data_IF_990466616505
#
_entry.id   IF_990466616505
#
_cell.length_a   1.000
_cell.length_b   1.000
_cell.length_c   1.000
_cell.angle_alpha   90.00
_cell.angle_beta   90.00
_cell.angle_gamma   90.00
#
_symmetry.space_group_name_H-M   'P 1'
#
loop_
_entity.id
_entity.type
_entity.pdbx_description
1 polymer ?
#
# COMPACT_ATOMS: atom_id res chain seq x y z
N UNK A 1 1.77 18.35 -3.83
CA UNK A 1 1.35 17.20 -4.58
C UNK A 1 2.14 16.81 -5.94
N UNK A 2 2.71 15.79 -6.10
CA UNK A 2 3.59 15.00 -7.59
C UNK A 2 3.34 14.15 -8.27
N UNK A 3 2.82 14.38 -9.23
CA UNK A 3 2.51 13.31 -10.16
C UNK A 3 1.40 12.31 -9.30
N UNK A 4 0.43 13.08 -8.66
CA UNK A 4 -0.50 12.16 -8.46
C UNK A 4 -0.44 11.61 -7.06
N UNK A 5 0.73 11.96 -6.67
CA UNK A 5 1.11 11.24 -5.11
C UNK A 5 1.26 12.96 -3.94
N UNK A 6 1.10 12.50 -3.04
CA UNK A 6 1.05 13.28 -1.60
C UNK A 6 2.75 13.08 -1.21
N UNK A 7 3.75 14.00 -1.19
CA UNK A 7 5.00 13.96 -1.21
C UNK A 7 5.38 14.65 0.12
N UNK A 8 6.09 14.25 0.79
CA UNK A 8 6.43 15.03 2.48
C UNK A 8 7.57 15.75 2.07
N UNK A 9 7.64 16.85 2.72
CA UNK A 9 9.48 17.55 2.92
C UNK A 9 10.53 17.14 2.72
N UNK A 10 10.72 15.08 3.28
CA UNK A 10 11.60 14.27 3.11
C UNK A 10 11.83 13.82 1.96
N UNK A 11 10.82 13.99 1.07
CA UNK A 11 10.61 13.12 -0.04
C UNK A 11 9.86 12.07 0.33
N UNK A 12 9.04 11.32 0.76
CA UNK A 12 8.49 10.21 0.47
C UNK A 12 7.30 10.74 0.08
N UNK A 13 6.91 9.74 -0.95
CA UNK A 13 5.45 9.88 -1.61
C UNK A 13 4.51 8.86 -0.83
N UNK A 14 2.95 9.48 -0.98
CA UNK A 14 1.96 8.71 -0.46
C UNK A 14 0.91 8.51 -1.92
N UNK A 15 0.70 7.36 -2.08
CA UNK A 15 -0.43 7.20 -3.00
C UNK A 15 -1.55 7.64 -2.71
N UNK A 16 -2.18 7.42 -1.89
CA UNK A 16 -3.53 8.36 -1.30
C UNK A 16 -3.57 8.33 -0.06
N UNK A 17 -4.44 9.89 0.58
CA UNK A 17 -4.86 9.93 1.81
C UNK A 17 -6.04 9.45 2.52
N UNK A 18 -6.11 7.97 3.12
CA UNK A 18 -6.95 7.83 3.60
C UNK A 18 -7.22 8.09 5.24
N UNK A 19 -9.01 8.58 5.17
CA UNK A 19 -8.98 8.87 6.52
C UNK A 19 -9.99 8.07 7.48
N UNK A 20 -9.76 7.68 8.49
CA UNK A 20 -10.89 6.90 9.27
C UNK A 20 -12.03 7.81 9.31
N UNK A 21 -12.85 6.95 9.96
CA UNK A 21 -14.36 7.71 10.02
C UNK A 21 -13.92 8.89 11.37
N UNK A 22 -13.63 9.96 10.89
CA UNK A 22 -13.55 11.04 12.29
C UNK A 22 -15.11 11.97 11.75
N UNK A 23 -15.08 12.01 13.77
CA UNK A 23 -16.50 13.03 13.69
C UNK A 23 -16.33 14.50 13.56
N UNK A 24 -14.93 14.99 14.06
CA UNK A 24 -14.69 15.72 14.07
C UNK A 24 -13.44 16.69 13.30
N UNK A 25 -13.27 17.85 12.80
CA UNK A 25 -12.45 18.39 11.85
C UNK A 25 -12.26 19.59 12.10
N UNK A 26 -11.12 20.46 12.04
CA UNK A 26 -10.87 21.66 12.05
C UNK A 26 -11.03 22.19 10.63
N UNK A 27 -11.75 23.76 10.49
CA UNK A 27 -11.85 24.18 8.72
C UNK A 27 -10.70 23.80 8.06
N UNK A 28 -9.09 24.66 9.24
CA UNK A 28 -8.05 24.34 7.95
C UNK A 28 -7.67 23.22 7.64
N UNK A 29 -8.05 22.25 8.25
CA UNK A 29 -7.47 20.73 7.88
C UNK A 29 -8.36 20.53 6.43
N UNK A 30 -9.80 20.89 6.65
CA UNK A 30 -10.75 20.77 5.59
C UNK A 30 -9.82 21.49 4.48
N UNK A 31 -9.39 22.52 4.42
CA UNK A 31 -9.10 23.48 3.76
C UNK A 31 -8.15 22.93 3.17
N UNK A 32 -7.37 22.26 3.73
CA UNK A 32 -5.91 21.82 3.26
C UNK A 32 -6.03 20.30 2.45
N UNK A 33 -6.68 19.83 2.98
CA UNK A 33 -7.28 18.28 2.02
C UNK A 33 -7.63 18.90 0.70
N UNK A 34 -8.77 19.74 0.55
CA UNK A 34 -9.26 20.51 -0.59
C UNK A 34 -8.24 20.71 -1.38
N UNK A 35 -6.70 21.45 -1.04
CA UNK A 35 -6.13 22.37 -1.85
C UNK A 35 -5.20 20.88 -2.22
N UNK A 36 -5.57 19.79 -1.57
CA UNK A 36 -4.32 18.67 -2.09
C UNK A 36 -4.91 17.81 -3.10
N UNK A 37 -6.64 17.50 -2.80
CA UNK A 37 -7.46 17.17 -3.92
C UNK A 37 -6.88 18.12 -5.30
N UNK A 38 -7.29 19.50 -5.31
CA UNK A 38 -7.24 20.30 -6.12
C UNK A 38 -5.98 20.49 -7.09
N UNK A 39 -4.60 19.46 -6.36
CA UNK A 39 -3.71 19.51 -6.92
C UNK A 39 -2.94 18.34 -7.26
N UNK A 40 -3.93 16.87 -7.03
CA UNK A 40 -3.79 15.99 -7.89
C UNK A 40 -3.92 14.47 -6.78
N UNK A 41 -3.97 14.64 -5.59
CA UNK A 41 -4.34 13.95 -4.71
C UNK A 41 -5.56 12.98 -4.59
N UNK A 42 -5.29 11.88 -4.60
CA UNK A 42 -6.21 10.78 -3.91
C UNK A 42 -6.75 10.57 -2.64
N UNK A 43 -7.49 11.06 -2.35
CA UNK A 43 -8.63 10.96 -0.76
C UNK A 43 -9.77 10.05 -1.00
N UNK A 44 -9.68 9.69 0.17
CA UNK A 44 -10.98 8.30 0.70
C UNK A 44 -11.07 9.07 1.87
N UNK A 45 -12.19 9.29 2.56
CA UNK A 45 -12.92 10.54 3.91
C UNK A 45 -14.43 10.57 3.74
N UNK A 46 -15.46 10.54 4.80
CA UNK A 46 -15.91 11.16 4.77
C UNK A 46 -16.46 12.42 5.49
N UNK A 47 -17.44 12.89 5.24
CA UNK A 47 -17.69 14.14 5.74
C UNK A 47 -17.47 14.13 7.33
N UNK A 48 -16.75 15.49 8.11
CA UNK A 48 -16.78 15.07 9.50
C UNK A 48 -18.38 16.15 9.91
N UNK A 49 -18.66 15.64 10.90
CA UNK A 49 -20.13 15.72 11.77
C UNK A 49 -20.09 16.99 12.38
N UNK A 50 -18.54 17.74 13.08
CA UNK A 50 -18.87 18.73 13.22
C UNK A 50 -17.42 19.52 13.68
N UNK A 51 -17.54 20.67 14.45
CA UNK A 51 -16.14 21.94 14.32
C UNK A 51 -15.00 20.84 15.54
N UNK A 52 -14.28 20.94 15.67
CA UNK A 52 -13.05 19.95 16.46
C UNK A 52 -12.38 21.19 17.52
N UNK A 53 -12.85 22.52 17.53
CA UNK A 53 -12.57 23.61 18.68
C UNK A 53 -13.46 24.30 18.37
N UNK A 54 -14.06 25.34 19.85
CA UNK A 54 -14.57 25.95 20.38
C UNK A 54 -13.90 27.42 20.07
N UNK A 55 -12.74 27.54 19.38
CA UNK A 55 -12.49 29.20 19.36
C UNK A 55 -12.89 29.27 17.93
N UNK A 56 -13.08 30.61 17.93
CA UNK A 56 -13.75 31.84 16.75
C UNK A 56 -14.94 31.55 16.48
N UNK A 57 -15.79 31.09 17.63
CA UNK A 57 -17.45 30.97 18.08
C UNK A 57 -17.89 31.01 16.78
N UNK A 58 -19.23 31.57 16.20
CA UNK A 58 -20.15 31.43 14.86
C UNK A 58 -19.23 31.42 13.51
N UNK A 59 -18.22 32.19 13.48
CA UNK A 59 -17.48 32.68 12.10
C UNK A 59 -16.87 31.67 11.87
N UNK A 60 -16.12 30.74 12.55
CA UNK A 60 -15.61 29.38 12.67
C UNK A 60 -16.31 28.23 12.17
N UNK A 61 -17.81 28.51 12.83
CA UNK A 61 -18.71 27.33 12.61
C UNK A 61 -18.83 27.50 11.13
N UNK A 62 -19.48 28.77 11.22
CA UNK A 62 -19.57 28.91 9.34
C UNK A 62 -18.32 28.41 7.78
N UNK A 63 -17.54 28.87 8.76
CA UNK A 63 -16.07 28.58 7.80
C UNK A 63 -16.14 26.83 7.97
N UNK A 64 -16.56 25.96 8.49
CA UNK A 64 -16.62 24.87 8.84
C UNK A 64 -17.69 24.21 7.77
N UNK A 65 -18.34 24.87 8.08
CA UNK A 65 -19.91 24.60 7.19
C UNK A 65 -19.45 24.05 5.44
N UNK A 66 -18.57 25.96 4.91
CA UNK A 66 -18.22 26.15 3.81
C UNK A 66 -17.45 25.41 3.53
N UNK A 67 -16.40 24.93 4.14
CA UNK A 67 -15.48 23.63 3.78
C UNK A 67 -15.84 22.58 3.08
N UNK A 68 -16.43 22.15 4.42
CA UNK A 68 -17.20 20.60 4.94
C UNK A 68 -18.46 20.78 2.73
N UNK A 69 -19.35 21.71 2.83
CA UNK A 69 -20.02 21.50 1.64
C UNK A 69 -19.42 21.66 0.42
N UNK A 70 -18.32 22.66 0.62
CA UNK A 70 -17.51 22.64 -0.73
C UNK A 70 -16.57 21.46 -1.34
N UNK A 71 -16.20 20.73 0.19
CA UNK A 71 -15.84 19.37 -0.68
C UNK A 71 -16.78 17.98 -0.73
N UNK A 72 -17.95 18.32 -0.38
CA UNK A 72 -18.39 17.12 0.38
C UNK A 72 -20.17 17.43 -0.77
N UNK A 73 -20.73 18.53 -0.79
CA UNK A 73 -21.68 19.10 -0.64
C UNK A 73 -22.12 17.97 -2.27
N UNK A 74 -21.85 17.86 -2.77
CA UNK A 74 -22.08 17.41 -4.00
C UNK A 74 -21.37 15.74 -4.87
N UNK A 75 -20.83 15.08 -3.10
CA UNK A 75 -20.22 13.91 -3.06
C UNK A 75 -21.50 12.70 -2.30
N UNK A 76 -22.22 11.54 -3.19
CA UNK A 76 -22.68 10.84 -2.01
C UNK A 76 -21.41 9.79 -1.31
N UNK A 77 -22.38 9.35 -0.06
CA UNK A 77 -21.70 8.61 0.15
C UNK A 77 -21.58 7.43 -0.52
N UNK A 78 -20.36 6.70 -0.66
CA UNK A 78 -19.31 5.52 -1.46
C UNK A 78 -19.39 6.16 -2.69
N UNK A 79 -19.76 7.40 -2.97
CA UNK A 79 -19.45 7.65 -4.91
C UNK A 79 -18.01 8.65 -4.42
N UNK A 80 -17.64 8.42 -6.01
CA UNK A 80 -16.14 8.99 -5.94
C UNK A 80 -16.37 10.13 -7.05
N UNK A 81 -15.36 11.48 -6.86
CA UNK A 81 -15.87 12.49 -7.41
C UNK A 81 -14.60 13.36 -7.74
N UNK A 82 -14.41 13.67 -9.26
CA UNK A 82 -12.94 14.28 -9.73
C UNK A 82 -13.32 15.91 -9.40
N UNK A 83 -12.10 16.34 -8.49
CA UNK A 83 -12.08 17.75 -8.00
C UNK A 83 -10.53 18.77 -8.19
N UNK A 84 -10.63 19.23 -9.36
CA UNK A 84 -9.43 19.71 -9.62
C UNK A 84 -8.62 18.67 -10.82
N UNK A 85 -7.27 17.97 -10.20
CA UNK A 85 -6.53 17.23 -11.18
C UNK A 85 -6.65 15.99 -9.79
N UNK A 86 -7.28 16.07 -9.13
CA UNK A 86 -7.69 15.05 -7.84
C UNK A 86 -8.98 14.33 -7.69
N UNK A 87 -8.89 13.01 -6.76
CA UNK A 87 -10.45 13.11 -6.34
C UNK A 87 -10.83 12.49 -4.98
N UNK A 88 -11.88 12.32 -4.90
CA UNK A 88 -11.88 12.53 -3.19
C UNK A 88 -13.40 11.02 -3.83
N UNK A 89 -13.24 10.11 -2.66
CA UNK A 89 -13.78 8.95 -2.32
C UNK A 89 -14.47 9.44 -1.54
N UNK A 90 -15.66 9.35 -1.32
CA UNK A 90 -16.57 9.80 -0.05
C UNK A 90 -16.88 8.05 0.63
N UNK A 91 -15.73 7.48 1.51
CA UNK A 91 -15.88 6.56 1.72
C UNK A 91 -14.73 5.63 3.13
N UNK A 92 -14.84 5.15 4.02
CA UNK A 92 -13.60 4.97 5.05
C UNK A 92 -13.45 3.44 4.93
N UNK A 93 -13.85 2.56 4.10
CA UNK A 93 -13.28 1.04 3.88
C UNK A 93 -12.67 1.36 2.78
N UNK A 94 -11.04 0.67 3.58
CA UNK A 94 -9.78 1.04 3.34
C UNK A 94 -9.93 0.04 1.62
N UNK A 95 -10.34 -1.29 1.65
CA UNK A 95 -10.06 -1.87 0.77
C UNK A 95 -11.25 -1.67 -0.66
N UNK A 96 -11.63 -0.96 -0.13
CA UNK A 96 -12.93 0.04 -1.36
C UNK A 96 -12.15 1.05 -2.06
N UNK A 97 -11.63 2.08 -0.78
CA UNK A 97 -10.74 2.51 -1.29
C UNK A 97 -9.40 2.45 -2.33
N UNK A 98 -8.77 1.59 -2.18
CA UNK A 98 -7.33 0.70 -2.75
C UNK A 98 -8.06 0.58 -4.43
N UNK A 99 -9.04 -0.38 -4.19
CA UNK A 99 -9.34 -0.83 -5.31
C UNK A 99 -10.12 0.30 -6.42
N UNK A 100 -11.19 1.40 -5.41
CA UNK A 100 -11.61 2.77 -6.81
C UNK A 100 -10.40 3.40 -7.00
N UNK A 101 -8.76 3.54 -6.34
CA UNK A 101 -8.24 4.20 -7.00
C UNK A 101 -6.86 3.68 -7.98
N UNK A 102 -7.50 1.76 -7.86
CA UNK A 102 -6.46 1.32 -9.08
C UNK A 102 -5.17 1.16 -8.05
N UNK A 103 -5.35 0.62 -6.50
CA UNK A 103 -4.08 0.90 -5.74
C UNK A 103 -3.51 -0.66 -5.57
N UNK A 104 -2.88 -1.31 -6.48
CA UNK A 104 -2.38 -2.55 -5.93
C UNK A 104 -1.34 -2.97 -4.74
N UNK A 105 -1.91 -4.06 -3.83
CA UNK A 105 -1.31 -4.25 -3.13
C UNK A 105 0.39 -4.94 -3.93
N UNK A 106 1.60 -4.55 -3.11
CA UNK A 106 3.32 -4.31 -3.54
C UNK A 106 3.02 -6.23 -3.27
N UNK A 107 2.34 -6.75 -2.52
CA UNK A 107 2.66 -8.51 -2.85
C UNK A 107 1.29 -8.89 -2.56
N UNK A 108 0.92 -10.02 -3.54
CA UNK A 108 -0.49 -11.03 -3.16
C UNK A 108 0.52 -11.90 -2.83
N UNK A 109 -0.63 -13.04 -1.99
CA UNK A 109 -0.45 -14.15 -1.56
C UNK A 109 -1.04 -14.29 0.05
N UNK A 110 -1.15 -15.48 0.83
CA UNK A 110 -1.53 -16.08 1.85
C UNK A 110 -0.36 -15.44 3.07
N UNK A 111 0.70 -14.39 2.34
CA UNK A 111 1.40 -14.32 3.30
C UNK A 111 1.54 -12.88 4.43
N UNK A 112 2.04 -12.71 5.28
CA UNK A 112 2.58 -11.15 5.77
C UNK A 112 3.92 -10.78 5.03
N UNK A 113 4.21 -10.14 4.83
CA UNK A 113 5.44 -9.73 4.11
C UNK A 113 5.73 -8.21 4.74
N UNK A 114 7.20 -7.50 4.36
CA UNK A 114 7.56 -6.47 4.74
C UNK A 114 8.63 -6.31 3.82
N UNK A 115 8.75 -5.00 3.14
CA UNK A 115 9.37 -4.44 1.68
C UNK A 115 10.44 -3.54 2.07
N UNK A 116 11.79 -3.62 1.84
CA UNK A 116 12.75 -2.64 1.59
C UNK A 116 13.63 -2.44 0.31
N UNK A 117 13.71 -1.55 0.07
CA UNK A 117 14.42 -1.78 -1.66
C UNK A 117 15.64 -0.72 -1.84
N UNK A 118 16.52 -0.57 -2.37
CA UNK A 118 17.54 0.31 -2.13
C UNK A 118 17.59 0.78 -4.06
N UNK A 119 19.23 1.14 -4.33
CA UNK A 119 19.05 1.60 -5.86
C UNK A 119 18.89 0.42 -6.90
N UNK A 120 19.35 -0.67 -6.50
CA UNK A 120 19.10 -1.83 -7.28
C UNK A 120 18.44 -3.24 -6.50
N UNK A 121 18.51 -3.55 -5.17
CA UNK A 121 17.13 -4.56 -4.96
C UNK A 121 16.23 -4.38 -4.47
N UNK A 122 15.62 -5.13 -4.32
CA UNK A 122 14.42 -5.53 -3.08
C UNK A 122 14.47 -6.58 -2.46
N UNK A 123 14.15 -6.58 -1.46
CA UNK A 123 13.88 -6.97 -0.31
C UNK A 123 12.27 -7.66 -0.06
N UNK A 124 11.80 -8.52 0.14
CA UNK A 124 11.18 -8.86 0.90
C UNK A 124 11.01 -10.40 2.08
N UNK A 125 10.73 -9.80 3.30
CA UNK A 125 10.89 -10.60 4.02
C UNK A 125 9.25 -11.17 4.27
N UNK A 126 9.33 -12.39 3.94
CA UNK A 126 8.03 -13.05 4.27
C UNK A 126 7.83 -14.33 4.80
N UNK A 127 6.29 -14.05 5.48
CA UNK A 127 6.07 -15.78 6.76
C UNK A 127 4.65 -16.00 6.25
N UNK A 128 4.22 -16.95 6.29
CA UNK A 128 2.79 -17.66 6.35
C UNK A 128 1.88 -16.65 6.87
N UNK A 129 0.65 -16.36 6.10
CA UNK A 129 -0.22 -15.75 7.49
C UNK A 129 -0.61 -16.24 8.75
N UNK A 130 -0.94 -17.70 8.57
CA UNK A 130 -0.87 -18.30 9.59
C UNK A 130 -0.18 -19.32 9.83
N UNK A 131 -0.86 -19.84 10.97
CA UNK A 131 0.64 -20.72 11.76
C UNK A 131 0.53 -22.11 11.10
N UNK A 132 0.41 -22.53 9.78
CA UNK A 132 0.51 -23.79 9.43
C UNK A 132 1.93 -23.42 7.99
N UNK A 133 2.07 -24.92 7.53
CA UNK A 133 2.84 -24.98 6.73
C UNK A 133 2.34 -23.90 5.15
N UNK A 134 3.13 -23.61 3.99
CA UNK A 134 2.64 -22.65 2.87
C UNK A 134 3.33 -22.93 1.94
N UNK A 135 2.67 -23.55 0.77
CA UNK A 135 3.11 -24.02 -0.33
C UNK A 135 2.23 -23.88 -1.25
N UNK A 136 2.23 -22.37 -1.75
CA UNK A 136 1.37 -21.51 -2.67
C UNK A 136 2.51 -20.62 -3.82
N UNK A 137 1.71 -19.96 -5.00
CA UNK A 137 2.10 -18.71 -5.07
C UNK A 137 2.07 -17.04 -4.49
N UNK A 138 3.20 -16.82 -4.54
CA UNK A 138 3.15 -15.45 -4.02
C UNK A 138 3.71 -14.02 -5.04
N UNK A 139 3.09 -12.80 -5.62
CA UNK A 139 3.41 -11.83 -6.58
C UNK A 139 3.48 -10.69 -6.10
N UNK A 140 4.47 -9.65 -6.93
CA UNK A 140 5.02 -8.60 -6.82
C UNK A 140 5.86 -8.01 -7.80
N UNK A 141 5.02 -6.56 -7.75
CA UNK A 141 5.71 -5.85 -9.22
C UNK A 141 7.12 -5.38 -9.44
N UNK A 142 7.93 -6.30 -8.90
CA UNK A 142 8.99 -5.88 -9.28
C UNK A 142 9.23 -6.82 -10.17
N UNK A 143 10.59 -6.63 -11.38
CA UNK A 143 11.47 -7.48 -11.74
C UNK A 143 12.79 -7.36 -11.80
N UNK A 144 13.15 -8.91 -12.58
CA UNK A 144 14.78 -9.09 -11.79
C UNK A 144 15.11 -10.12 -11.96
N UNK A 145 16.34 -10.73 -11.80
CA UNK A 145 16.87 -12.33 -10.83
C UNK A 145 16.29 -12.03 -9.43
N UNK A 146 15.75 -13.45 -9.23
CA UNK A 146 15.55 -13.35 -8.56
C UNK A 146 16.18 -14.74 -7.26
N UNK A 147 15.81 -14.38 -5.76
CA UNK A 147 16.91 -15.19 -4.77
C UNK A 147 15.85 -15.67 -3.44
N UNK A 148 16.06 -16.69 -3.17
CA UNK A 148 15.09 -16.96 -1.82
C UNK A 148 16.46 -17.11 -1.11
N UNK A 149 16.33 -16.32 0.54
CA UNK A 149 17.54 -16.41 1.24
C UNK A 149 16.65 -16.63 2.59
N UNK A 150 17.50 -17.64 3.26
CA UNK A 150 17.22 -18.79 4.45
C UNK A 150 17.63 -17.82 5.27
N UNK A 151 17.13 -16.89 6.58
CA UNK A 151 17.46 -16.19 7.39
C UNK A 151 17.87 -17.05 8.56
N UNK A 152 17.85 -18.62 8.47
CA UNK A 152 17.87 -19.40 9.80
C UNK A 152 19.60 -19.70 9.44
N UNK A 153 20.09 -20.16 8.13
CA UNK A 153 20.63 -21.03 7.98
C UNK A 153 22.12 -19.95 6.64
N UNK A 154 21.49 -19.23 6.26
CA UNK A 154 21.59 -18.05 5.69
C UNK A 154 22.38 -18.42 4.30
N UNK A 155 21.75 -19.32 3.57
CA UNK A 155 21.80 -20.06 2.41
C UNK A 155 20.84 -19.46 1.27
N UNK A 156 21.60 -18.96 0.09
CA UNK A 156 20.52 -18.45 -1.13
C UNK A 156 20.69 -19.25 -2.51
N UNK A 157 19.58 -19.40 -2.53
CA UNK A 157 19.40 -20.19 -3.73
C UNK A 157 18.60 -19.17 -4.44
N UNK A 158 19.12 -19.22 -5.62
CA UNK A 158 18.05 -18.63 -7.25
C UNK A 158 16.35 -19.24 -7.23
N UNK A 159 15.52 -18.69 -7.16
CA UNK A 159 14.68 -18.99 -7.11
C UNK A 159 13.38 -18.57 -8.40
N UNK A 160 13.21 -20.05 -8.87
CA UNK A 160 12.36 -19.71 -10.80
C UNK A 160 11.27 -18.82 -10.35
N UNK A 161 11.31 -17.89 -11.48
CA UNK A 161 10.10 -17.08 -11.74
C UNK A 161 9.80 -16.11 -12.56
N UNK A 162 7.96 -16.07 -12.81
CA UNK A 162 7.90 -15.85 -13.85
C UNK A 162 7.19 -14.75 -14.32
N UNK A 163 7.59 -13.53 -15.15
CA UNK A 163 7.00 -12.13 -15.17
C UNK A 163 6.29 -12.14 -16.38
N UNK A 164 4.88 -11.93 -15.69
CA UNK A 164 3.89 -11.37 -16.38
C UNK A 164 2.99 -10.20 -16.04
N UNK A 165 2.19 -10.15 -16.54
CA UNK A 165 1.19 -8.58 -16.40
C UNK A 165 2.15 -7.48 -15.60
N UNK A 166 3.16 -7.33 -15.69
CA UNK A 166 3.82 -5.94 -14.87
C UNK A 166 4.41 -6.64 -13.13
N UNK A 167 4.35 -7.99 -13.22
CA UNK A 167 4.39 -9.05 -11.98
C UNK A 167 5.30 -9.94 -11.73
N UNK A 168 5.86 -10.01 -10.96
CA UNK A 168 6.84 -11.57 -10.95
C UNK A 168 5.92 -12.35 -10.24
N UNK A 169 5.70 -13.74 -10.49
CA UNK A 169 5.20 -14.66 -9.74
C UNK A 169 6.48 -15.60 -9.20
N UNK A 170 6.55 -15.95 -8.24
CA UNK A 170 7.29 -17.06 -7.37
C UNK A 170 6.31 -18.23 -6.52
N UNK A 171 6.96 -19.27 -6.88
CA UNK A 171 5.92 -20.49 -5.90
C UNK A 171 7.19 -20.63 -5.16
N UNK A 172 6.47 -20.70 -3.41
CA UNK A 172 7.28 -20.76 -2.42
C UNK A 172 6.90 -22.04 -1.59
N UNK A 173 7.45 -23.25 -1.08
CA UNK A 173 7.44 -23.81 -0.07
C UNK A 173 8.19 -23.46 1.20
N UNK A 174 7.19 -22.81 2.08
CA UNK A 174 7.40 -22.73 3.66
C UNK A 174 7.10 -23.93 4.65
N UNK A 175 7.63 -24.12 5.57
CA UNK A 175 7.56 -25.08 6.97
C UNK A 175 6.36 -24.58 7.73
N UNK A 176 5.86 -24.74 8.53
CA UNK A 176 4.99 -24.35 9.62
C UNK A 176 6.07 -22.88 10.30
N UNK A 177 5.64 -22.17 10.64
CA UNK A 177 6.34 -20.77 11.34
C UNK A 177 7.38 -20.44 10.70
N UNK A 178 7.91 -20.84 9.11
CA UNK A 178 8.88 -20.47 7.92
C UNK A 178 8.75 -19.01 8.01
N UNK A 179 10.39 -18.25 7.44
CA UNK A 179 10.19 -17.00 6.61
C UNK A 179 11.46 -17.47 6.00
N UNK A 180 11.17 -16.47 4.72
CA UNK A 180 12.01 -16.44 4.04
C UNK A 180 12.63 -14.96 3.49
N UNK A 181 13.65 -15.00 2.91
CA UNK A 181 13.48 -13.41 2.13
C UNK A 181 13.52 -13.81 0.52
N UNK A 182 12.70 -13.27 -0.25
CA UNK A 182 12.82 -12.89 -1.81
C UNK A 182 13.26 -11.83 -1.87
N UNK A 183 14.69 -12.13 -2.65
CA UNK A 183 15.73 -10.76 -3.22
C UNK A 183 15.30 -10.73 -4.68
N UNK A 184 15.13 -9.63 -5.10
CA UNK A 184 14.89 -8.94 -6.10
C UNK A 184 16.59 -8.15 -6.85
N UNK A 185 17.29 -8.95 -7.60
CA UNK A 185 17.98 -7.86 -8.49
C UNK A 185 17.80 -7.03 -9.68
N UNK A 186 17.11 -6.13 -9.63
CA UNK A 186 16.98 -5.10 -10.78
C UNK A 186 17.62 -5.05 -11.93
N UNK A 187 19.21 -5.45 -11.46
CA UNK A 187 20.24 -4.89 -12.27
C UNK A 187 20.18 -6.37 -13.34
N UNK A 188 20.07 -7.20 -13.05
CA UNK A 188 20.01 -9.10 -13.29
C UNK A 188 18.91 -9.14 -14.53
N UNK A 189 18.46 -9.73 -15.61
CA UNK A 189 18.05 -10.15 -16.23
C UNK A 189 17.10 -11.21 -15.57
N UNK A 190 15.97 -11.82 -15.28
CA UNK A 190 15.41 -12.93 -14.87
C UNK A 190 16.04 -14.16 -15.56
N UNK A 191 16.32 -15.52 -14.52
CA UNK A 191 16.68 -16.16 -15.02
C UNK A 191 15.81 -17.39 -15.04
N UNK A 192 15.23 -18.16 -16.11
CA UNK A 192 14.14 -19.08 -16.29
C UNK A 192 13.84 -19.97 -15.12
N UNK A 193 13.18 -20.76 -15.30
CA UNK A 193 12.45 -21.46 -14.27
C UNK A 193 13.59 -22.78 -14.00
N UNK A 194 14.82 -22.45 -13.24
CA UNK A 194 15.13 -23.71 -12.78
C UNK A 194 14.51 -24.42 -11.43
N UNK A 195 13.77 -25.13 -11.07
CA UNK A 195 12.48 -25.66 -9.62
C UNK A 195 13.39 -25.95 -8.57
N UNK A 196 13.63 -24.75 -7.81
CA UNK A 196 14.49 -24.78 -6.33
C UNK A 196 13.87 -25.63 -5.17
N UNK A 197 13.65 -26.97 -5.28
CA UNK A 197 13.27 -27.11 -3.70
C UNK A 197 13.60 -26.51 -2.71
N UNK A 198 13.09 -26.07 -1.71
CA UNK A 198 13.12 -25.68 -0.31
C UNK A 198 13.79 -26.41 0.38
N UNK A 199 14.85 -26.63 0.82
CA UNK A 199 15.42 -27.91 1.88
C UNK A 199 15.00 -27.10 3.14
N UNK A 200 14.00 -28.42 3.74
CA UNK A 200 13.13 -27.97 4.69
C UNK A 200 14.61 -28.55 5.86
N UNK A 201 15.13 -27.19 6.40
CA UNK A 201 16.05 -27.79 7.68
C UNK A 201 15.29 -28.46 8.55
N UNK A 202 16.23 -29.56 8.81
CA UNK A 202 16.02 -30.65 9.50
C UNK A 202 15.89 -30.35 10.85
N UNK A 203 14.62 -30.47 11.86
CA UNK A 203 14.68 -30.19 13.25
C UNK A 203 15.64 -30.91 13.55
N UNK A 204 16.45 -29.91 14.64
CA UNK A 204 17.66 -30.85 15.29
C UNK A 204 16.72 -31.51 16.38
N UNK A 205 16.95 -32.56 16.56
CA UNK A 205 16.15 -33.67 17.90
C UNK A 205 17.33 -32.89 19.30
#
# INVERSE_FOLDING_TARGET
VKDGKIVTPEGIAYEMLWIPENKRMLPETIARIHELILDGAKVAALPPKSIATLIGGEDNVKRFETEVEGLWGNVKNGEMAAIGKGSLLCDVDIDRALKAFGIEPDMKGDVRWLHRQDESKDWYFVTPMKMNSFCDSVDFPVSGAVELWNPVTGETTALAAEFKDGRTFVELDMPVAGSCFIVVDRTQKHVGPEVCEYAAASVLD
#
